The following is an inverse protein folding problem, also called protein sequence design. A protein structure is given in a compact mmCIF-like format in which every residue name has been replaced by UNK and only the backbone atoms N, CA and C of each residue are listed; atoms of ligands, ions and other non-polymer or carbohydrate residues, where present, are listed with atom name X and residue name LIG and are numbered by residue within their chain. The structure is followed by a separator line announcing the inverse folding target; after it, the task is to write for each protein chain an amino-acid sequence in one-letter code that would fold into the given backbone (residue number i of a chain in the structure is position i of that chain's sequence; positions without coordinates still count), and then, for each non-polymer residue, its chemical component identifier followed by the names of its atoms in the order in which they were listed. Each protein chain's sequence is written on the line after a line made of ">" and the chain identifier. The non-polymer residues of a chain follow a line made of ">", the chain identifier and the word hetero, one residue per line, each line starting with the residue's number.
data_IF_898853686089
#
_entry.id   IF_898853686089
#
_cell.length_a   1.000
_cell.length_b   1.000
_cell.length_c   1.000
_cell.angle_alpha   90.00
_cell.angle_beta   90.00
_cell.angle_gamma   90.00
#
_symmetry.space_group_name_H-M   'P 1'
#
loop_
_entity.id
_entity.type
_entity.pdbx_description
1 polymer ?
#
# COMPACT_ATOMS: atom_id res chain seq x y z
N UNK A 1 13.90 -12.19 -17.33
CA UNK A 1 12.73 -12.39 -16.25
C UNK A 1 12.77 -10.92 -15.10
N UNK A 2 13.73 -9.68 -15.42
CA UNK A 2 13.67 -8.82 -14.57
C UNK A 2 12.59 -7.38 -15.34
N UNK A 3 12.59 -7.81 -16.90
CA UNK A 3 11.40 -6.79 -17.70
C UNK A 3 10.15 -6.93 -17.18
N UNK A 4 9.42 -8.91 -17.15
CA UNK A 4 7.86 -8.73 -16.86
C UNK A 4 7.96 -8.29 -15.24
N UNK A 5 8.60 -8.38 -14.38
CA UNK A 5 8.41 -7.67 -13.07
C UNK A 5 8.11 -6.11 -12.78
N UNK A 6 8.97 -5.34 -13.82
CA UNK A 6 9.21 -3.77 -14.13
C UNK A 6 7.55 -3.39 -14.38
N UNK A 7 7.03 -4.57 -15.60
CA UNK A 7 6.16 -3.98 -16.05
C UNK A 7 4.86 -4.26 -15.35
N UNK A 8 4.78 -5.10 -14.28
CA UNK A 8 3.56 -5.67 -13.62
C UNK A 8 3.56 -4.50 -12.72
N UNK A 9 4.78 -4.13 -11.91
CA UNK A 9 4.77 -3.01 -10.76
C UNK A 9 4.45 -1.32 -11.39
N UNK A 10 4.70 -1.39 -12.58
CA UNK A 10 4.71 -0.11 -13.17
C UNK A 10 2.87 -0.20 -13.69
N UNK A 11 2.17 -1.20 -14.01
CA UNK A 11 1.16 -1.39 -14.36
C UNK A 11 0.23 -0.84 -12.93
N UNK A 12 -0.15 -1.44 -12.06
CA UNK A 12 -0.12 -1.23 -10.74
C UNK A 12 0.02 0.27 -9.87
N UNK A 13 1.74 0.70 -10.25
CA UNK A 13 1.50 2.27 -9.81
C UNK A 13 1.08 2.86 -10.37
N UNK A 14 1.29 3.50 -11.38
CA UNK A 14 0.97 4.62 -12.84
C UNK A 14 -0.54 4.04 -13.43
N UNK A 15 -1.71 4.85 -12.73
CA UNK A 15 -2.66 4.83 -13.40
C UNK A 15 -2.83 5.23 -14.85
N UNK A 16 -1.88 6.49 -15.56
CA UNK A 16 -1.67 6.40 -17.09
C UNK A 16 -1.18 5.38 -17.86
N UNK A 17 -0.32 5.08 -17.53
CA UNK A 17 0.44 3.39 -17.98
C UNK A 17 -0.76 2.30 -18.03
N UNK A 18 -1.42 2.46 -17.19
CA UNK A 18 -2.38 0.92 -16.88
C UNK A 18 -3.79 1.15 -17.87
N UNK A 19 -3.61 2.34 -18.11
CA UNK A 19 -5.20 3.20 -19.08
C UNK A 19 -4.35 2.67 -20.72
N UNK A 20 -3.43 3.21 -20.71
CA UNK A 20 -2.50 2.68 -22.15
C UNK A 20 -2.80 1.60 -22.86
N UNK A 21 -2.06 0.30 -21.39
CA UNK A 21 -2.50 -0.82 -21.69
C UNK A 21 -4.07 -1.79 -22.72
N UNK A 22 -3.83 -2.31 -23.52
CA UNK A 22 -4.96 -3.18 -24.27
C UNK A 22 -6.09 -3.82 -23.64
N UNK A 23 -6.71 -4.20 -24.33
CA UNK A 23 -7.89 -5.28 -23.31
C UNK A 23 -6.80 -6.50 -22.56
N UNK A 24 -6.39 -6.95 -23.57
CA UNK A 24 -5.65 -8.60 -23.70
C UNK A 24 -4.36 -8.24 -22.64
N UNK A 25 -3.61 -7.19 -22.80
CA UNK A 25 -2.82 -6.63 -21.96
C UNK A 25 -2.95 -6.63 -20.23
N UNK A 26 -3.69 -6.03 -20.29
CA UNK A 26 -4.79 -5.78 -18.88
C UNK A 26 -4.92 -7.02 -17.91
N UNK A 27 -5.83 -7.94 -18.80
CA UNK A 27 -5.94 -9.48 -18.71
C UNK A 27 -4.70 -10.36 -17.97
N UNK A 28 -3.97 -10.17 -18.83
CA UNK A 28 -2.81 -10.76 -18.61
C UNK A 28 -2.08 -10.40 -17.41
N UNK A 29 -2.61 -9.21 -16.56
CA UNK A 29 -1.74 -8.90 -15.15
C UNK A 29 -2.23 -9.50 -14.33
N UNK A 30 -1.77 -10.03 -13.29
CA UNK A 30 -1.57 -10.98 -12.12
C UNK A 30 -3.29 -9.72 -11.14
N UNK A 31 -3.42 -10.82 -10.62
CA UNK A 31 -4.36 -10.24 -9.32
C UNK A 31 -3.93 -8.71 -8.72
N UNK A 32 -4.51 -7.80 -9.11
CA UNK A 32 -4.19 -6.47 -7.86
C UNK A 32 -3.97 -6.67 -6.60
N UNK A 33 -2.39 -6.43 -6.16
CA UNK A 33 -1.61 -7.05 -4.87
C UNK A 33 -1.96 -6.36 -4.07
N UNK A 34 -3.15 -4.99 -4.43
CA UNK A 34 -3.91 -4.53 -3.35
C UNK A 34 -5.72 -4.79 -3.73
N UNK A 35 -5.90 -5.49 -4.70
CA UNK A 35 -7.34 -5.80 -4.58
C UNK A 35 -7.66 -6.52 -3.13
N UNK A 36 -8.73 -5.83 -2.85
CA UNK A 36 -10.00 -6.50 -2.10
C UNK A 36 -9.51 -7.52 -1.20
N UNK A 37 -8.81 -7.76 -0.13
CA UNK A 37 -8.46 -8.41 1.38
C UNK A 37 -10.17 -7.66 1.78
N UNK A 38 -10.90 -8.83 1.67
CA UNK A 38 -12.10 -8.22 2.21
C UNK A 38 -11.99 -8.45 3.52
N UNK A 39 -12.01 -7.25 4.44
CA UNK A 39 -11.82 -7.04 5.83
C UNK A 39 -12.99 -7.03 5.95
N UNK A 40 -13.60 -8.32 7.08
CA UNK A 40 -15.22 -8.23 7.86
C UNK A 40 -15.00 -6.91 8.68
N UNK A 41 -16.22 -6.25 8.72
CA UNK A 41 -16.84 -5.67 9.60
C UNK A 41 -16.20 -5.44 11.05
N UNK A 42 -16.01 -6.80 11.25
CA UNK A 42 -15.50 -7.65 12.77
C UNK A 42 -14.14 -6.91 12.83
N UNK A 43 -13.13 -7.43 11.85
CA UNK A 43 -11.59 -7.15 11.47
C UNK A 43 -11.32 -5.69 11.52
N UNK A 44 -12.38 -4.86 10.66
CA UNK A 44 -12.24 -3.67 10.82
C UNK A 44 -12.47 -2.62 12.11
N UNK A 45 -13.21 -3.15 12.90
CA UNK A 45 -13.23 -2.73 13.80
C UNK A 45 -12.54 -2.67 15.16
N UNK A 46 -11.17 -3.53 14.95
CA UNK A 46 -9.94 -3.73 15.59
C UNK A 46 -8.82 -2.95 14.79
N UNK A 47 -8.58 -3.05 13.38
CA UNK A 47 -7.75 -2.38 12.89
C UNK A 47 -7.85 -0.59 13.74
N UNK A 48 -6.94 -0.38 14.32
CA UNK A 48 -6.28 1.06 14.54
C UNK A 48 -5.14 1.37 13.46
N UNK A 49 -5.24 2.94 13.79
CA UNK A 49 -4.14 2.86 12.70
C UNK A 49 -2.80 3.75 14.21
N UNK A 50 -1.98 4.70 13.63
CA UNK A 50 -1.10 4.95 14.67
C UNK A 50 -1.70 5.59 16.12
N UNK A 51 -1.81 4.75 16.93
CA UNK A 51 -2.10 5.02 18.28
C UNK A 51 -1.29 6.18 18.65
N UNK A 52 -1.58 7.42 19.70
CA UNK A 52 -0.27 8.03 20.06
C UNK A 52 0.91 7.57 20.68
N UNK A 53 1.92 7.67 20.49
CA UNK A 53 3.37 6.86 20.87
C UNK A 53 3.49 7.21 22.16
N UNK A 54 3.25 5.80 23.26
CA UNK A 54 3.43 6.43 24.41
C UNK A 54 4.92 6.70 24.56
N UNK A 55 5.72 7.00 25.67
CA UNK A 55 7.01 6.95 25.43
C UNK A 55 7.81 6.08 25.48
N UNK A 56 8.67 5.52 24.58
CA UNK A 56 9.34 4.00 24.60
C UNK A 56 8.79 2.62 23.29
N UNK A 57 7.44 3.10 23.26
CA UNK A 57 6.80 2.43 22.27
C UNK A 57 6.96 2.45 20.59
N UNK A 58 7.13 2.90 19.97
CA UNK A 58 7.68 3.84 18.52
C UNK A 58 8.69 3.21 18.44
N UNK A 59 8.53 2.70 17.08
CA UNK A 59 9.77 2.82 16.28
C UNK A 59 10.48 3.61 15.80
N UNK A 60 11.74 3.79 15.67
CA UNK A 60 12.50 5.01 15.17
C UNK A 60 12.48 5.19 13.96
N UNK A 61 11.90 4.28 12.89
CA UNK A 61 11.07 4.43 11.30
C UNK A 61 10.18 4.77 11.41
N UNK A 62 9.33 4.85 12.46
CA UNK A 62 7.92 5.75 12.25
C UNK A 62 8.29 7.18 12.47
N UNK A 63 8.43 8.22 11.34
CA UNK A 63 8.64 9.44 11.71
C UNK A 63 8.80 9.99 9.94
N UNK A 64 8.04 10.69 9.44
CA UNK A 64 7.81 12.18 10.15
C UNK A 64 6.92 12.08 10.94
N UNK A 65 6.53 12.63 12.04
CA UNK A 65 5.75 13.69 12.34
C UNK A 65 6.04 14.50 13.07
N UNK A 66 6.23 16.37 12.54
CA UNK A 66 6.86 17.43 13.10
C UNK A 66 5.92 17.71 14.34
N UNK A 67 6.44 18.59 14.93
CA UNK A 67 7.54 18.38 15.59
C UNK A 67 7.02 18.49 17.10
N UNK A 68 6.63 17.80 17.83
CA UNK A 68 6.16 17.51 19.27
C UNK A 68 7.86 17.12 19.96
N UNK A 69 8.20 17.67 20.31
CA UNK A 69 9.24 17.51 21.33
C UNK A 69 8.91 17.21 22.64
N UNK A 70 8.86 15.83 23.15
CA UNK A 70 8.56 15.09 23.95
C UNK A 70 9.16 15.88 24.86
N UNK A 71 8.89 16.53 25.81
CA UNK A 71 9.25 16.78 27.62
C UNK A 71 8.78 15.66 28.22
#
# INVERSE_FOLDING_TARGET
>A
MSQKKEHILRAWRDPEYFNSLSSEERAALPANPAAELELGDDLLEVITGGDACLPGQSSPYCTPCPPFHCF
#
